data_IF_841563932419
#
_entry.id   IF_841563932419
#
_cell.length_a   1.000
_cell.length_b   1.000
_cell.length_c   1.000
_cell.angle_alpha   90.00
_cell.angle_beta   90.00
_cell.angle_gamma   90.00
#
_symmetry.space_group_name_H-M   'P 1'
#
loop_
_entity.id
_entity.type
_entity.pdbx_description
1 polymer ?
#
# COMPACT_ATOMS: atom_id res chain seq x y z
N UNK A 1 -5.13 15.52 2.90
CA UNK A 1 -4.69 14.10 3.15
C UNK A 1 -5.87 13.63 2.93
N UNK A 2 -5.94 12.26 1.65
CA UNK A 2 -6.65 11.83 1.25
C UNK A 2 -6.43 10.07 1.54
N UNK A 3 -7.52 9.66 2.16
CA UNK A 3 -7.58 8.29 2.56
C UNK A 3 -8.12 7.44 1.46
N UNK A 4 -7.07 6.88 1.07
CA UNK A 4 -7.08 5.94 0.14
C UNK A 4 -7.09 4.04 0.44
N UNK A 5 -7.57 3.73 -0.15
CA UNK A 5 -8.25 2.12 -0.19
C UNK A 5 -6.72 1.05 -0.76
N UNK A 6 -5.97 0.46 0.53
CA UNK A 6 -5.25 -0.22 -0.03
C UNK A 6 -5.80 -1.83 -0.70
N UNK A 7 -5.40 -2.09 -2.09
CA UNK A 7 -5.74 -3.39 -2.28
C UNK A 7 -4.66 -4.86 -2.08
N UNK A 8 -4.03 -4.01 -2.16
CA UNK A 8 -2.79 -4.93 -2.72
C UNK A 8 -0.98 -4.82 -2.23
N UNK A 9 -0.04 -5.50 -2.04
CA UNK A 9 0.97 -5.24 -2.00
C UNK A 9 1.86 -5.81 -3.62
N UNK A 10 2.91 -5.74 -4.76
CA UNK A 10 3.46 -6.31 -5.59
C UNK A 10 4.79 -6.05 -5.12
N UNK A 11 5.87 -6.58 -5.83
CA UNK A 11 7.21 -7.01 -5.51
C UNK A 11 7.49 -7.27 -7.22
N UNK A 12 8.45 -6.09 -8.07
CA UNK A 12 9.36 -6.22 -9.16
C UNK A 12 10.27 -6.31 -9.60
N UNK A 13 10.97 -5.47 -8.84
CA UNK A 13 12.36 -4.94 -8.88
C UNK A 13 12.63 -3.87 -7.02
N UNK A 14 11.43 -3.51 -6.77
CA UNK A 14 10.79 -2.71 -5.85
C UNK A 14 9.85 -3.13 -5.36
N UNK A 15 9.36 -2.70 -3.85
CA UNK A 15 8.37 -3.09 -3.20
C UNK A 15 7.74 -2.17 -3.61
N UNK A 16 6.02 -2.26 -3.64
CA UNK A 16 5.20 -1.72 -4.01
C UNK A 16 3.84 -1.94 -2.97
N UNK A 17 3.23 -1.02 -2.55
CA UNK A 17 1.50 -0.65 -2.08
C UNK A 17 0.39 -0.44 -3.11
N UNK A 18 -0.29 -1.30 -3.48
CA UNK A 18 -1.37 -1.00 -4.92
C UNK A 18 -2.37 -0.58 -4.07
N UNK A 19 -2.83 0.80 -4.38
CA UNK A 19 -3.88 1.69 -4.09
C UNK A 19 -4.87 0.97 -5.38
N UNK A 20 -6.50 1.12 -4.34
CA UNK A 20 -7.68 1.03 -5.41
C UNK A 20 -7.82 1.85 -6.54
N UNK A 21 -7.17 3.10 -7.00
CA UNK A 21 -7.02 3.63 -7.68
C UNK A 21 -6.62 3.27 -8.97
N UNK A 22 -5.60 2.41 -8.57
CA UNK A 22 -4.58 2.06 -9.54
C UNK A 22 -2.81 2.21 -8.95
N UNK A 23 -2.68 3.29 -8.42
CA UNK A 23 -1.42 3.39 -8.17
C UNK A 23 -1.05 3.05 -7.51
N UNK A 24 0.52 2.77 -7.78
CA UNK A 24 1.28 2.19 -7.27
C UNK A 24 2.77 2.65 -6.31
N UNK A 25 2.70 3.03 -5.01
CA UNK A 25 3.41 3.31 -4.00
C UNK A 25 4.86 2.89 -3.88
N UNK A 26 6.15 3.32 -3.92
CA UNK A 26 7.33 2.55 -3.44
C UNK A 26 7.64 2.54 -1.92
N UNK A 27 7.69 1.30 -1.69
CA UNK A 27 8.06 1.11 -0.18
C UNK A 27 8.98 0.59 0.13
N UNK A 28 9.82 0.03 1.46
CA UNK A 28 10.82 -0.27 1.81
C UNK A 28 9.64 -2.12 2.02
N UNK A 29 10.86 -2.70 2.44
CA UNK A 29 10.70 -4.19 2.78
C UNK A 29 9.69 -4.54 4.20
N UNK A 30 10.09 -3.54 4.69
CA UNK A 30 9.41 -3.48 6.27
C UNK A 30 7.49 -3.30 6.12
N UNK A 31 7.21 -2.09 5.71
CA UNK A 31 6.02 -1.24 5.37
C UNK A 31 5.31 -2.81 4.29
N UNK A 32 6.12 -3.43 2.96
CA UNK A 32 5.70 -4.38 2.37
C UNK A 32 5.21 -5.12 3.16
N UNK A 33 5.99 -5.90 4.10
CA UNK A 33 5.49 -7.13 5.39
C UNK A 33 4.54 -6.85 6.06
N UNK A 34 4.10 -5.28 6.79
CA UNK A 34 2.97 -5.24 7.44
C UNK A 34 1.81 -5.06 6.56
N UNK A 35 1.80 -4.56 5.60
CA UNK A 35 0.83 -4.30 4.83
C UNK A 35 0.20 -5.77 4.11
N UNK A 36 1.41 -6.30 3.51
CA UNK A 36 1.10 -7.96 2.97
C UNK A 36 0.00 -8.83 4.41
N UNK A 37 0.90 -8.47 5.62
CA UNK A 37 -0.04 -9.30 7.02
C UNK A 37 -1.70 -8.42 7.53
N UNK A 38 -1.30 -7.33 7.26
CA UNK A 38 -2.68 -7.00 7.10
C UNK A 38 -3.59 -7.39 6.17
N UNK A 39 -2.89 -7.38 4.97
CA UNK A 39 -4.49 -7.57 4.21
C UNK A 39 -4.59 -9.04 4.08
N UNK A 40 -3.54 -9.98 4.61
CA UNK A 40 -3.88 -11.47 4.60
C UNK A 40 -4.83 -11.53 6.06
N UNK A 41 -5.13 -10.94 6.98
CA UNK A 41 -6.60 -10.88 7.97
C UNK A 41 -7.54 -10.49 7.24
N UNK A 42 -7.87 -10.37 6.41
CA UNK A 42 -8.96 -9.84 5.86
C UNK A 42 -9.71 -8.10 6.35
N UNK A 43 -8.51 -7.80 7.23
CA UNK A 43 -8.83 -6.24 7.00
C UNK A 43 -8.63 -5.19 6.13
N UNK A 44 -9.51 -4.39 6.15
CA UNK A 44 -9.70 -3.22 5.27
C UNK A 44 -8.09 -2.35 5.20
N UNK A 45 -7.71 -2.18 4.47
CA UNK A 45 -6.33 -1.13 5.33
C UNK A 45 -6.14 0.41 4.03
N UNK A 46 -6.34 1.18 5.15
CA UNK A 46 -6.07 2.47 4.54
C UNK A 46 -4.86 3.23 4.91
N UNK A 47 -4.38 4.20 3.69
CA UNK A 47 -3.43 4.68 4.34
C UNK A 47 -3.61 6.48 3.72
N UNK A 48 -2.95 7.15 4.72
CA UNK A 48 -3.30 8.92 4.45
C UNK A 48 -2.08 9.06 3.08
N UNK A 49 -2.39 9.37 1.95
CA UNK A 49 -1.44 9.81 1.08
C UNK A 49 -1.38 11.42 1.59
N UNK A 50 -0.41 11.82 1.49
CA UNK A 50 0.13 13.22 1.31
C UNK A 50 0.33 13.68 -0.35
N UNK A 51 -0.36 14.42 -0.67
CA UNK A 51 -0.11 15.06 -2.45
C UNK A 51 1.31 15.97 -1.65
N UNK A 52 2.27 15.61 -2.88
CA UNK A 52 3.24 16.34 -3.12
C UNK A 52 3.04 17.50 -4.28
N UNK A 53 2.79 18.46 -3.29
CA UNK A 53 2.12 20.09 -3.79
C UNK A 53 3.46 20.43 -4.85
#
# INVERSE_FOLDING_TARGET
MIEVEVIGVSFETVYHVCLADGTKIRVDRHEYQKMKKRLSGKLKVFIDVEEAK
#
